data_IF_240989081563
#
_entry.id   IF_240989081563
#
_cell.length_a   1.000
_cell.length_b   1.000
_cell.length_c   1.000
_cell.angle_alpha   90.00
_cell.angle_beta   90.00
_cell.angle_gamma   90.00
#
_symmetry.space_group_name_H-M   'P 1'
#
loop_
_entity.id
_entity.type
_entity.pdbx_description
1 polymer ?
#
# COMPACT_ATOMS: atom_id res chain seq x y z
N UNK A 1 8.82 -15.90 -10.33
CA UNK A 1 7.12 -16.13 -11.02
C UNK A 1 6.76 -17.39 -10.25
N UNK A 2 6.16 -17.71 -9.71
CA UNK A 2 5.96 -19.47 -9.57
C UNK A 2 4.56 -19.72 -10.70
N UNK A 3 3.36 -18.93 -10.52
CA UNK A 3 2.74 -19.26 -11.23
C UNK A 3 2.01 -18.02 -12.48
N UNK A 4 1.48 -18.95 -13.69
CA UNK A 4 1.41 -17.57 -14.35
C UNK A 4 0.09 -18.14 -15.54
N UNK A 5 -0.77 -17.12 -15.42
CA UNK A 5 -1.89 -17.60 -16.21
C UNK A 5 -1.68 -16.40 -17.35
N UNK A 6 -2.33 -17.37 -18.48
CA UNK A 6 -2.35 -16.44 -20.00
C UNK A 6 -3.81 -16.69 -20.36
N UNK A 7 -3.87 -15.43 -21.05
CA UNK A 7 -4.80 -15.00 -21.92
C UNK A 7 -4.64 -16.21 -23.29
N UNK A 8 -5.81 -16.86 -23.86
CA UNK A 8 -6.05 -17.61 -24.85
C UNK A 8 -5.13 -16.65 -26.00
N UNK A 9 -5.06 -15.71 -26.27
CA UNK A 9 -4.17 -14.96 -27.52
C UNK A 9 -2.86 -15.23 -27.45
N UNK A 10 -2.51 -15.56 -26.51
CA UNK A 10 -1.18 -15.59 -26.02
C UNK A 10 -0.37 -16.32 -26.11
N UNK A 11 0.91 -17.12 -27.16
CA UNK A 11 1.55 -17.72 -27.48
C UNK A 11 2.13 -18.58 -26.43
N UNK A 12 2.58 -19.42 -25.49
CA UNK A 12 3.03 -19.46 -24.06
C UNK A 12 4.48 -20.17 -24.68
N UNK A 13 4.79 -20.75 -25.73
CA UNK A 13 6.26 -21.65 -26.10
C UNK A 13 7.21 -19.94 -26.16
N UNK A 14 6.74 -18.98 -26.43
CA UNK A 14 7.64 -18.10 -26.81
C UNK A 14 8.22 -17.63 -24.97
N UNK A 15 7.11 -17.78 -24.27
CA UNK A 15 7.14 -17.21 -22.72
C UNK A 15 8.03 -18.10 -22.12
N UNK A 16 8.44 -18.76 -22.40
CA UNK A 16 9.24 -19.86 -21.51
C UNK A 16 10.43 -19.61 -22.17
N UNK A 17 10.87 -19.54 -23.35
CA UNK A 17 11.82 -19.69 -23.82
C UNK A 17 12.81 -18.03 -23.77
N UNK A 18 12.30 -17.35 -23.84
CA UNK A 18 12.87 -15.51 -24.09
C UNK A 18 11.78 -14.46 -23.45
N UNK A 19 10.76 -15.20 -22.60
CA UNK A 19 10.19 -13.88 -21.45
C UNK A 19 9.38 -13.13 -22.32
N UNK A 20 9.27 -13.27 -23.63
CA UNK A 20 8.29 -12.87 -24.32
C UNK A 20 6.60 -13.10 -24.77
N UNK A 21 5.98 -12.23 -24.59
CA UNK A 21 4.44 -12.38 -24.62
C UNK A 21 4.42 -11.89 -26.41
N UNK A 22 4.21 -13.12 -26.92
CA UNK A 22 3.40 -12.52 -28.48
C UNK A 22 2.26 -12.89 -28.39
N UNK A 23 1.08 -12.08 -28.90
CA UNK A 23 -0.10 -12.38 -28.73
C UNK A 23 -1.12 -11.34 -30.29
N UNK A 24 -1.94 -11.98 -30.24
CA UNK A 24 -2.95 -10.94 -31.52
C UNK A 24 -3.58 -10.89 -30.49
N UNK A 25 -4.06 -9.34 -30.23
CA UNK A 25 -5.13 -9.16 -29.01
C UNK A 25 -6.19 -8.93 -29.81
N UNK A 26 -7.35 -9.40 -28.92
CA UNK A 26 -9.11 -8.64 -29.21
C UNK A 26 -8.83 -7.32 -28.88
N UNK A 27 -9.83 -6.84 -29.32
CA UNK A 27 -10.26 -5.37 -28.93
C UNK A 27 -10.38 -4.77 -28.09
N UNK A 28 -10.17 -3.88 -27.52
CA UNK A 28 -10.48 -3.05 -26.06
C UNK A 28 -9.35 -3.59 -25.31
N UNK A 29 -10.09 -3.39 -23.86
CA UNK A 29 -9.13 -4.03 -22.64
C UNK A 29 -9.13 -5.26 -22.29
N UNK A 30 -8.05 -5.93 -21.72
CA UNK A 30 -8.29 -7.14 -21.70
C UNK A 30 -6.62 -7.34 -20.53
N UNK A 31 -6.50 -8.87 -19.82
CA UNK A 31 -5.82 -8.68 -19.27
C UNK A 31 -5.34 -9.82 -19.99
N UNK A 32 -3.76 -9.86 -20.32
CA UNK A 32 -2.83 -10.66 -21.35
C UNK A 32 -2.37 -11.79 -20.27
N UNK A 33 -1.77 -11.39 -19.03
CA UNK A 33 -1.19 -12.36 -17.88
C UNK A 33 -1.74 -12.17 -16.78
N UNK A 34 -1.80 -12.94 -16.23
CA UNK A 34 -1.70 -12.90 -14.34
C UNK A 34 -0.52 -13.56 -13.66
N UNK A 35 0.01 -13.16 -13.07
CA UNK A 35 1.10 -13.95 -12.41
C UNK A 35 1.55 -13.69 -10.75
N UNK A 36 1.55 -14.63 -10.19
CA UNK A 36 1.90 -14.46 -8.50
C UNK A 36 3.37 -14.62 -8.29
N UNK A 37 3.94 -14.04 -7.48
CA UNK A 37 5.48 -14.22 -7.14
C UNK A 37 5.56 -15.38 -5.77
N UNK A 38 6.49 -15.70 -5.72
CA UNK A 38 7.08 -16.56 -4.62
C UNK A 38 6.88 -15.75 -3.46
N UNK A 39 6.78 -16.38 -2.07
CA UNK A 39 6.81 -16.07 -1.24
C UNK A 39 8.30 -16.44 -0.54
N UNK A 40 9.37 -16.92 -0.88
CA UNK A 40 10.47 -16.63 -0.66
C UNK A 40 11.29 -16.99 -2.08
N UNK A 41 12.65 -15.95 -1.97
CA UNK A 41 12.71 -15.19 -0.53
C UNK A 41 11.36 -14.20 -0.35
N UNK A 42 10.86 -13.40 0.66
CA UNK A 42 10.41 -12.57 1.10
C UNK A 42 10.37 -11.24 0.34
N UNK A 43 9.65 -10.65 -0.31
CA UNK A 43 9.52 -9.62 -0.73
C UNK A 43 9.98 -8.45 0.16
N UNK A 44 10.35 -7.49 0.17
CA UNK A 44 10.90 -6.47 0.65
C UNK A 44 9.15 -5.46 0.96
N UNK A 45 8.23 -4.78 1.81
CA UNK A 45 7.60 -4.49 1.70
C UNK A 45 7.23 -3.23 1.64
N UNK A 46 6.17 -2.63 0.80
CA UNK A 46 6.70 -1.08 0.60
C UNK A 46 6.11 0.27 1.55
N UNK A 47 6.09 -0.62 2.40
CA UNK A 47 5.83 0.98 3.65
C UNK A 47 5.85 -0.51 4.97
N UNK A 48 6.25 0.15 6.00
CA UNK A 48 6.35 -0.34 7.35
C UNK A 48 6.03 0.50 8.38
N UNK A 49 5.51 0.03 9.14
CA UNK A 49 4.83 1.22 10.41
C UNK A 49 5.66 0.30 11.68
N UNK A 50 5.77 1.34 12.77
CA UNK A 50 6.33 1.26 13.81
C UNK A 50 5.97 1.87 14.88
N UNK A 51 4.98 1.54 15.80
CA UNK A 51 3.73 1.78 16.68
C UNK A 51 4.37 1.71 17.90
N UNK A 52 4.61 2.72 18.84
CA UNK A 52 5.46 3.02 20.45
C UNK A 52 4.19 3.22 21.16
N UNK A 53 4.04 2.31 22.43
CA UNK A 53 2.81 3.54 23.47
C UNK A 53 4.16 4.53 23.77
N UNK A 54 4.08 5.31 24.48
CA UNK A 54 4.94 6.24 25.11
C UNK A 54 3.83 6.67 26.88
N UNK A 55 4.42 5.79 27.74
CA UNK A 55 4.23 6.73 29.16
C UNK A 55 4.16 8.19 29.26
N UNK A 56 3.48 7.95 30.47
CA UNK A 56 2.95 9.68 30.75
C UNK A 56 3.64 9.76 32.14
N UNK A 57 4.53 10.91 32.79
CA UNK A 57 5.36 11.17 33.72
C UNK A 57 4.51 11.05 34.60
N UNK A 58 3.13 11.82 34.56
CA UNK A 58 1.87 11.83 35.31
C UNK A 58 0.83 10.84 35.16
N UNK A 59 0.09 10.52 36.65
CA UNK A 59 -1.12 10.00 36.87
C UNK A 59 -2.58 9.60 35.47
N UNK A 60 -1.94 9.83 33.98
CA UNK A 60 -3.25 10.38 32.72
C UNK A 60 -3.56 8.54 32.48
N UNK A 61 -4.85 8.58 32.61
CA UNK A 61 -5.15 7.15 31.97
C UNK A 61 -5.48 7.37 30.40
N UNK A 62 -4.97 8.25 29.98
CA UNK A 62 -4.78 8.33 28.78
C UNK A 62 -3.77 7.79 27.93
N UNK A 63 -3.83 7.06 26.61
CA UNK A 63 -2.83 6.13 25.98
C UNK A 63 -2.23 7.16 24.91
N UNK A 64 -0.61 7.63 25.25
CA UNK A 64 -0.08 7.76 24.20
C UNK A 64 0.58 7.18 23.18
N UNK A 65 0.28 7.47 21.89
CA UNK A 65 0.93 6.20 20.13
C UNK A 65 1.81 7.52 20.06
N UNK A 66 2.81 6.25 19.33
CA UNK A 66 3.75 7.24 18.37
C UNK A 66 3.86 6.25 17.49
N UNK A 67 3.58 6.72 16.10
CA UNK A 67 3.28 6.11 15.02
C UNK A 67 4.27 6.67 14.05
N UNK A 68 5.30 5.72 13.73
CA UNK A 68 6.27 5.86 12.49
C UNK A 68 5.76 4.95 11.25
N UNK A 69 5.55 5.65 10.42
CA UNK A 69 5.28 4.65 8.65
C UNK A 69 6.66 5.59 8.46
N UNK A 70 7.10 4.27 7.27
CA UNK A 70 8.61 4.35 6.49
C UNK A 70 7.91 4.00 5.63
N UNK A 71 8.72 4.52 4.00
CA UNK A 71 8.68 4.47 2.78
C UNK A 71 9.48 3.89 2.59
N UNK A 72 9.47 2.97 1.44
CA UNK A 72 10.22 1.59 1.08
C UNK A 72 10.25 1.52 -0.50
N UNK A 73 9.04 2.33 -1.17
CA UNK A 73 9.50 2.92 -2.25
C UNK A 73 10.80 3.70 -3.03
N UNK A 74 11.38 3.96 -4.42
CA UNK A 74 11.94 4.59 -4.70
C UNK A 74 11.77 5.70 -4.62
N UNK A 75 12.87 6.27 -3.89
CA UNK A 75 13.04 8.21 -3.63
C UNK A 75 12.05 8.66 -5.16
N UNK A 76 12.74 8.25 -6.29
CA UNK A 76 11.91 9.05 -7.39
C UNK A 76 10.00 8.68 -7.34
N UNK A 77 9.55 8.09 -6.76
CA UNK A 77 8.08 7.73 -6.68
C UNK A 77 7.83 8.27 -5.48
N UNK A 78 6.62 8.45 -5.76
CA UNK A 78 5.15 8.75 -4.85
C UNK A 78 4.07 7.71 -4.38
N UNK A 79 3.50 7.20 -3.46
CA UNK A 79 2.18 6.82 -3.54
C UNK A 79 1.47 8.21 -2.84
N UNK A 80 -0.20 7.60 -3.49
CA UNK A 80 -1.07 8.40 -2.95
C UNK A 80 -1.93 7.29 -2.72
N UNK A 81 -3.61 8.04 -2.82
CA UNK A 81 -4.50 7.59 -1.43
C UNK A 81 -4.69 6.80 -0.25
N UNK A 82 -3.78 7.19 0.42
CA UNK A 82 -2.85 6.50 1.02
C UNK A 82 -4.03 6.34 2.53
N UNK A 83 -4.24 5.39 3.20
CA UNK A 83 -5.58 5.59 4.28
C UNK A 83 -4.90 4.62 5.32
N UNK A 84 -4.48 4.40 6.62
CA UNK A 84 -4.12 4.05 7.33
C UNK A 84 -5.70 3.49 8.46
N UNK A 85 -6.01 2.15 8.72
CA UNK A 85 -7.38 2.50 9.53
C UNK A 85 -6.53 1.29 10.83
N UNK A 86 -7.08 2.37 11.97
CA UNK A 86 -6.00 1.37 13.23
C UNK A 86 -7.64 0.95 14.07
N UNK A 87 -7.65 -0.03 14.25
CA UNK A 87 -8.79 -0.27 15.03
C UNK A 87 -8.61 -0.17 16.80
N UNK A 88 -9.14 0.50 17.36
CA UNK A 88 -9.58 1.15 18.77
C UNK A 88 -10.33 0.64 19.88
N UNK A 89 -10.64 0.35 21.14
CA UNK A 89 -11.71 -0.37 21.68
C UNK A 89 -12.62 0.60 21.72
N UNK A 90 -13.88 -0.26 21.92
CA UNK A 90 -14.62 1.14 22.33
C UNK A 90 -14.98 2.03 23.37
N UNK A 91 -14.17 1.60 24.20
CA UNK A 91 -13.54 2.53 25.59
C UNK A 91 -12.89 3.78 25.20
N UNK A 92 -12.50 4.16 23.99
CA UNK A 92 -11.46 5.58 23.27
C UNK A 92 -13.02 5.84 23.08
N UNK A 93 -12.84 7.09 23.33
CA UNK A 93 -14.53 8.23 23.23
C UNK A 93 -13.32 9.50 22.23
N UNK A 94 -12.20 9.78 22.43
CA UNK A 94 -11.89 10.96 21.72
C UNK A 94 -10.29 10.49 21.62
N UNK A 95 -9.78 11.59 20.34
CA UNK A 95 -7.95 11.67 20.38
C UNK A 95 -7.48 13.26 20.50
N UNK A 96 -6.57 13.08 20.60
CA UNK A 96 -6.05 14.50 20.12
C UNK A 96 -4.48 13.92 19.44
N UNK A 97 -4.25 14.59 18.34
CA UNK A 97 -3.09 14.09 17.47
C UNK A 97 -2.27 15.27 17.20
N UNK A 98 -0.92 14.77 16.86
CA UNK A 98 0.03 15.64 16.40
C UNK A 98 0.40 15.22 15.44
N UNK A 99 0.51 15.87 14.03
CA UNK A 99 0.78 15.53 12.72
C UNK A 99 2.02 16.29 13.01
N UNK A 100 2.94 15.49 11.83
CA UNK A 100 4.64 16.09 11.40
C UNK A 100 3.91 16.21 9.97
N UNK A 101 4.31 17.46 9.23
CA UNK A 101 4.35 17.42 7.49
C UNK A 101 3.28 17.68 7.17
N UNK A 102 2.66 18.38 5.93
CA UNK A 102 1.77 18.68 5.30
C UNK A 102 0.87 17.54 4.90
N UNK A 103 -0.70 17.93 4.34
CA UNK A 103 -1.24 16.55 3.67
C UNK A 103 -1.74 15.36 4.27
N UNK A 104 -1.65 15.19 5.69
CA UNK A 104 -2.39 14.19 6.29
C UNK A 104 -3.28 14.72 7.54
N UNK A 105 -4.16 14.32 7.69
CA UNK A 105 -5.70 14.05 8.25
C UNK A 105 -5.73 12.59 9.25
N UNK A 106 -5.73 12.88 10.72
CA UNK A 106 -6.65 11.93 11.11
C UNK A 106 -7.88 12.32 12.05
N UNK A 107 -8.20 11.41 12.20
CA UNK A 107 -9.91 11.43 12.39
C UNK A 107 -10.35 10.03 13.56
N UNK A 108 -11.29 10.39 14.49
CA UNK A 108 -11.94 8.95 15.00
C UNK A 108 -13.00 8.89 14.45
N UNK A 109 -13.36 7.55 14.09
CA UNK A 109 -14.55 7.36 13.46
C UNK A 109 -15.14 6.19 14.30
N UNK A 110 -15.82 6.93 15.56
CA UNK A 110 -16.66 6.09 16.70
C UNK A 110 -17.68 5.00 16.33
N UNK A 111 -18.15 5.46 15.87
CA UNK A 111 -19.37 4.44 14.86
C UNK A 111 -19.16 3.06 14.31
N UNK A 112 -17.34 3.49 13.98
CA UNK A 112 -16.57 1.81 13.07
C UNK A 112 -15.24 1.33 14.75
N UNK A 113 -15.22 2.28 15.47
CA UNK A 113 -14.02 1.84 16.43
C UNK A 113 -12.90 1.71 16.17
N UNK A 114 -12.70 3.11 15.10
CA UNK A 114 -11.67 3.16 14.16
C UNK A 114 -10.61 4.30 14.50
N UNK A 115 -9.53 4.62 14.43
CA UNK A 115 -8.86 5.81 13.78
C UNK A 115 -8.43 5.36 11.99
N UNK A 116 -9.01 6.65 10.93
CA UNK A 116 -8.36 6.66 10.17
C UNK A 116 -7.14 8.11 10.12
N UNK A 117 -6.52 7.22 9.74
CA UNK A 117 -5.02 8.37 9.21
C UNK A 117 -5.07 8.68 7.78
N UNK A 118 -5.43 10.07 6.90
CA UNK A 118 -5.44 9.82 5.39
C UNK A 118 -4.30 10.57 4.85
N UNK A 119 -3.58 10.41 4.36
CA UNK A 119 -2.51 11.00 4.04
C UNK A 119 -2.49 10.93 1.66
N UNK A 120 -2.62 12.06 1.75
CA UNK A 120 -2.56 12.63 0.22
C UNK A 120 -1.52 12.35 -0.42
N UNK A 121 -0.19 12.26 -0.42
CA UNK A 121 1.16 12.03 -0.92
C UNK A 121 1.55 11.70 -0.15
N UNK A 122 2.89 10.56 -0.16
CA UNK A 122 3.79 9.71 0.77
C UNK A 122 5.46 9.42 -0.32
N UNK A 123 6.43 9.96 -0.46
CA UNK A 123 7.68 10.50 -0.78
C UNK A 123 8.00 9.04 -1.11
N UNK A 124 8.69 8.47 -2.04
CA UNK A 124 9.52 6.97 -1.50
C UNK A 124 10.57 7.74 -1.13
N UNK A 125 11.40 6.73 0.20
CA UNK A 125 12.57 6.57 1.01
C UNK A 125 12.58 7.95 2.45
N UNK A 126 11.05 8.20 2.68
CA UNK A 126 10.74 9.14 3.35
C UNK A 126 10.46 8.59 4.65
N UNK A 127 9.85 9.35 5.49
CA UNK A 127 8.97 8.99 6.58
C UNK A 127 7.97 9.88 6.87
N UNK A 128 7.05 9.67 7.62
CA UNK A 128 5.58 10.24 8.38
C UNK A 128 5.57 9.85 9.53
N UNK A 129 5.69 10.62 10.80
CA UNK A 129 5.28 10.10 12.09
C UNK A 129 3.84 11.39 12.85
N UNK A 130 2.88 10.59 13.46
CA UNK A 130 1.71 10.84 14.16
C UNK A 130 1.65 10.10 15.86
N UNK A 131 2.30 11.32 16.15
CA UNK A 131 1.28 11.12 17.69
C UNK A 131 0.35 11.42 17.98
N UNK A 132 -0.34 10.04 18.32
CA UNK A 132 -2.10 9.98 18.80
C UNK A 132 -2.42 9.94 20.89
N UNK A 133 -2.88 11.21 21.05
CA UNK A 133 -3.76 10.38 22.66
C UNK A 133 -4.86 10.40 22.47
N UNK A 134 -5.15 8.86 23.07
CA UNK A 134 -6.14 7.95 23.23
C UNK A 134 -6.98 8.94 24.34
N UNK A 135 -8.37 9.20 24.27
CA UNK A 135 -9.06 9.42 25.40
C UNK A 135 -9.86 8.27 25.84
N UNK A 136 -9.65 8.10 26.59
CA UNK A 136 -10.94 6.67 27.35
C UNK A 136 -11.88 7.24 28.39
N UNK A 137 -13.06 6.42 27.92
CA UNK A 137 -14.40 7.50 28.82
C UNK A 137 -14.30 6.31 29.79
N UNK A 138 -13.76 5.27 29.83
CA UNK A 138 -13.73 3.92 30.98
C UNK A 138 -12.31 4.27 31.85
N UNK A 139 -12.60 3.39 32.99
CA UNK A 139 -11.55 3.62 34.17
C UNK A 139 -9.93 3.05 33.92
N UNK A 140 -10.43 2.07 32.60
CA UNK A 140 -9.23 1.42 32.28
C UNK A 140 -8.18 2.28 30.85
N UNK A 141 -6.80 2.19 31.07
CA UNK A 141 -6.26 2.66 30.16
C UNK A 141 -6.06 1.62 29.11
N UNK A 142 -6.08 2.00 27.83
CA UNK A 142 -6.20 1.69 26.76
C UNK A 142 -4.49 1.19 26.45
N UNK A 143 -4.05 -0.35 26.22
CA UNK A 143 -3.02 -0.92 25.72
C UNK A 143 -2.57 -1.21 24.45
N UNK A 144 -1.38 -0.88 24.37
CA UNK A 144 -1.00 -1.04 22.75
C UNK A 144 -1.49 -2.83 22.40
N UNK A 145 -1.87 -4.01 23.22
CA UNK A 145 -2.43 -4.92 22.69
C UNK A 145 -3.56 -4.89 22.27
N UNK A 146 -4.39 -3.70 23.19
CA UNK A 146 -6.50 -3.34 22.52
C UNK A 146 -6.21 -2.97 21.44
N UNK A 147 -5.18 -2.22 20.98
CA UNK A 147 -4.96 -2.22 19.30
C UNK A 147 -5.46 -3.39 18.46
N UNK A 148 -6.57 -3.69 17.40
CA UNK A 148 -6.29 -4.00 16.27
C UNK A 148 -5.29 -3.79 15.12
N UNK A 149 -5.08 -5.09 15.02
CA UNK A 149 -4.21 -5.18 13.47
C UNK A 149 -4.62 -3.73 12.83
N UNK A 150 -3.60 -2.91 12.04
CA UNK A 150 -3.84 -2.01 11.11
C UNK A 150 -3.75 -2.27 10.16
N UNK A 151 -4.98 -1.60 9.61
CA UNK A 151 -4.59 -2.10 7.88
C UNK A 151 -4.41 -0.83 6.72
N UNK A 152 -3.33 -0.99 5.96
CA UNK A 152 -2.99 0.10 5.02
C UNK A 152 -3.99 -0.14 3.47
N UNK A 153 -4.70 0.75 3.04
CA UNK A 153 -4.72 1.42 1.57
C UNK A 153 -3.69 2.09 1.07
N UNK A 154 -3.23 1.79 -0.36
CA UNK A 154 -2.63 2.65 -1.09
C UNK A 154 -2.27 2.60 -2.58
N UNK A 155 -1.76 3.77 -3.65
CA UNK A 155 -1.56 3.58 -4.75
C UNK A 155 -0.06 4.05 -5.09
N UNK A 156 0.64 2.79 -5.48
CA UNK A 156 2.22 3.88 -5.48
C UNK A 156 2.70 3.83 -7.75
N UNK A 157 2.54 5.08 -8.10
CA UNK A 157 2.58 4.64 -9.70
C UNK A 157 4.22 4.55 -9.88
N UNK A 158 4.53 4.29 -11.08
CA UNK A 158 6.09 4.19 -11.25
C UNK A 158 7.07 2.86 -10.51
N UNK A 159 5.71 2.46 -10.08
CA UNK A 159 6.89 1.16 -9.17
C UNK A 159 5.80 -0.30 -9.37
N UNK A 160 6.56 -1.72 -9.18
CA UNK A 160 6.21 -2.31 -8.99
C UNK A 160 6.87 -3.24 -7.82
N UNK A 161 5.73 -4.13 -6.85
CA UNK A 161 6.86 -4.75 -5.79
C UNK A 161 7.66 -5.97 -6.15
N UNK A 162 6.62 -6.58 -7.41
CA UNK A 162 7.14 -7.72 -8.01
C UNK A 162 8.77 -7.76 -8.96
N UNK A 163 8.76 -6.12 -8.99
CA UNK A 163 10.61 -6.05 -9.96
C UNK A 163 10.31 -6.24 -11.39
N UNK A 164 9.02 -6.64 -11.70
CA UNK A 164 8.79 -6.93 -13.30
C UNK A 164 8.86 -5.54 -13.64
N UNK A 165 9.39 -5.58 -14.76
CA UNK A 165 9.49 -4.47 -15.70
C UNK A 165 9.36 -4.95 -17.42
N UNK A 166 8.45 -4.42 -18.22
CA UNK A 166 8.41 -4.57 -19.61
C UNK A 166 9.71 -3.76 -20.35
N UNK A 167 10.55 -4.17 -20.27
CA UNK A 167 11.37 -3.96 -21.13
C UNK A 167 11.50 -2.71 -22.84
N UNK A 168 10.57 -3.72 -23.70
CA UNK A 168 9.91 -3.54 -24.69
C UNK A 168 8.32 -3.56 -25.44
N UNK A 169 7.81 -3.37 -26.00
CA UNK A 169 6.96 -2.93 -26.95
C UNK A 169 6.98 -2.72 -28.39
N UNK A 170 6.29 -3.73 -28.66
CA UNK A 170 6.35 -3.81 -30.07
C UNK A 170 4.81 -3.91 -30.51
N UNK A 171 4.38 -3.81 -31.89
CA UNK A 171 3.42 -3.71 -32.28
C UNK A 171 4.12 -4.06 -34.17
N UNK A 172 3.43 -4.85 -34.15
CA UNK A 172 3.53 -5.54 -35.67
C UNK A 172 1.80 -5.09 -36.53
N UNK A 173 1.87 -4.11 -37.24
CA UNK A 173 0.91 -3.57 -38.29
C UNK A 173 1.22 -4.62 -39.45
N UNK A 174 0.42 -5.21 -40.26
CA UNK A 174 0.67 -5.70 -41.33
C UNK A 174 0.66 -5.09 -42.41
N UNK A 175 -0.11 -4.03 -42.43
CA UNK A 175 -0.52 -3.07 -43.71
C UNK A 175 0.40 -1.67 -43.61
N UNK A 176 1.39 -1.86 -42.47
CA UNK A 176 2.30 -0.20 -42.16
C UNK A 176 1.25 0.51 -42.05
N UNK A 177 0.29 0.95 -42.27
CA UNK A 177 -1.05 1.86 -42.35
C UNK A 177 -1.12 3.02 -40.95
N UNK A 178 -0.45 2.23 -40.33
CA UNK A 178 -0.59 3.18 -38.69
C UNK A 178 0.35 2.73 -37.80
N UNK A 179 0.83 4.21 -37.24
CA UNK A 179 1.94 3.87 -36.23
C UNK A 179 0.91 4.21 -34.69
N UNK A 180 0.69 3.07 -33.92
CA UNK A 180 0.23 3.23 -32.74
C UNK A 180 1.11 3.96 -31.70
N UNK A 181 0.38 4.86 -31.20
CA UNK A 181 0.64 5.36 -29.45
C UNK A 181 0.76 4.17 -28.92
N UNK A 182 1.69 4.24 -27.95
CA UNK A 182 2.28 3.39 -26.90
C UNK A 182 2.76 4.05 -25.62
N UNK A 183 1.78 3.59 -24.40
CA UNK A 183 2.63 3.42 -22.87
C UNK A 183 2.21 2.54 -22.23
N UNK A 184 3.39 2.70 -21.08
CA UNK A 184 3.52 1.67 -20.55
C UNK A 184 3.38 2.45 -19.11
N UNK A 185 2.44 1.76 -18.17
CA UNK A 185 2.29 2.80 -16.29
C UNK A 185 2.72 1.35 -15.90
N UNK A 186 3.18 1.86 -14.70
CA UNK A 186 3.32 0.60 -13.60
C UNK A 186 2.51 1.23 -12.25
N UNK A 187 1.46 0.79 -11.91
CA UNK A 187 1.04 0.79 -10.44
C UNK A 187 0.67 -0.02 -9.69
N UNK A 188 1.47 -0.47 -8.29
CA UNK A 188 1.10 -1.20 -7.24
C UNK A 188 -0.19 -0.27 -6.56
N UNK A 189 -1.13 -1.26 -6.39
CA UNK A 189 -2.05 -1.27 -5.20
C UNK A 189 -1.99 -2.45 -3.99
N UNK A 190 -2.47 -1.77 -2.95
CA UNK A 190 -2.48 -2.48 -1.67
C UNK A 190 -4.72 -3.52 -2.14
N UNK A 191 -3.95 -4.86 -1.70
CA UNK A 191 -5.13 -5.41 -1.84
C UNK A 191 -5.21 -5.65 -0.30
N UNK A 192 -4.58 -6.89 0.50
CA UNK A 192 -4.50 -6.75 1.75
C UNK A 192 -3.53 -6.59 2.57
N UNK A 193 -3.33 -5.38 3.05
CA UNK A 193 -1.86 -4.89 3.63
C UNK A 193 -2.12 -4.65 5.25
N UNK A 194 -1.81 -5.42 5.52
CA UNK A 194 -1.97 -5.24 7.37
C UNK A 194 -0.74 -5.18 8.26
N UNK A 195 -0.39 -4.43 9.12
CA UNK A 195 0.70 -4.67 10.08
C UNK A 195 -0.11 -5.14 11.62
N UNK A 196 0.43 -6.47 11.80
CA UNK A 196 0.55 -6.73 13.31
C UNK A 196 1.31 -5.82 14.50
N UNK A 197 0.68 -5.68 15.21
CA UNK A 197 1.17 -4.73 16.65
C UNK A 197 1.88 -5.98 17.71
#
# INVERSE_FOLDING_TARGET
MEQCSFHQCVRKEEFNTSRCLILNPPIGEFSAMTYRLASDPPLKPPFRLQVQEKDFDSPSRDTCLSLQLLSHIPENTEAVNIVLRIPVPGTVSGISQQLIGPDQTIELKASNKQIVWNIKKFPGGSHLNANLRLISNSGVKTRLKDIGHIVMEFEASGYTCSGIQIRYLRVFDRDQAYVPYRWIRYITVSDSYVFKL
#
